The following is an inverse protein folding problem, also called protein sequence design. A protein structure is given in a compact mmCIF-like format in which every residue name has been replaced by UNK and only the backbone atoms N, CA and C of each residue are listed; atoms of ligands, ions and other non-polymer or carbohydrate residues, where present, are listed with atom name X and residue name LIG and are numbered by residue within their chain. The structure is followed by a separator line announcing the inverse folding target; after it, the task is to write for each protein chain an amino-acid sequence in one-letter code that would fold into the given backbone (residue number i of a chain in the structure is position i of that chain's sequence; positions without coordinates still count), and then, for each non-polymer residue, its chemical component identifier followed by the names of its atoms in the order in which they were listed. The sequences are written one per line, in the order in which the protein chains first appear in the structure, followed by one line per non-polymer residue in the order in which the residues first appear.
data_IF_125608082987
#
_entry.id   IF_125608082987
#
_cell.length_a   1.000
_cell.length_b   1.000
_cell.length_c   1.000
_cell.angle_alpha   90.00
_cell.angle_beta   90.00
_cell.angle_gamma   90.00
#
_symmetry.space_group_name_H-M   'P 1'
#
loop_
_entity.id
_entity.type
_entity.pdbx_description
1 polymer ?
#
# COMPACT_ATOMS: atom_id res chain seq x y z
N UNK A 1 1.08 -41.32 30.08
CA UNK A 1 1.56 -39.88 30.20
C UNK A 1 1.72 -38.95 28.82
N UNK A 2 0.22 -38.78 28.54
CA UNK A 2 0.63 -37.99 27.00
C UNK A 2 0.84 -36.70 27.38
N UNK A 3 1.82 -36.10 26.28
CA UNK A 3 2.23 -34.61 26.01
C UNK A 3 1.25 -33.98 25.36
N UNK A 4 0.65 -32.84 26.22
CA UNK A 4 -0.27 -31.83 25.58
C UNK A 4 0.68 -31.22 24.98
N UNK A 5 0.24 -31.02 23.25
CA UNK A 5 1.13 -30.43 22.49
C UNK A 5 0.05 -29.49 22.31
N UNK A 6 0.26 -28.18 23.33
CA UNK A 6 -0.48 -27.29 22.99
C UNK A 6 -0.14 -26.38 22.00
N UNK A 7 -0.58 -26.55 20.48
CA UNK A 7 -0.19 -25.97 19.28
C UNK A 7 -0.50 -24.54 19.55
N UNK A 8 -0.24 -23.76 19.85
CA UNK A 8 -0.39 -22.58 20.43
C UNK A 8 -0.21 -21.59 18.68
N UNK A 9 -1.75 -21.43 17.81
CA UNK A 9 -1.64 -20.82 16.73
C UNK A 9 -1.67 -19.44 17.05
N UNK A 10 -0.51 -18.92 17.24
CA UNK A 10 -0.14 -17.47 17.07
C UNK A 10 -0.69 -16.44 15.86
N UNK A 11 -1.65 -16.39 15.88
CA UNK A 11 -2.18 -15.62 14.75
C UNK A 11 -0.69 -14.22 14.49
N UNK A 12 -0.25 -15.00 13.49
CA UNK A 12 0.76 -14.11 12.90
C UNK A 12 -0.59 -13.37 11.85
N UNK A 13 -0.01 -12.11 11.78
CA UNK A 13 -0.68 -11.46 10.30
C UNK A 13 0.12 -11.98 9.05
N UNK A 14 -0.68 -12.24 8.13
CA UNK A 14 0.28 -12.75 6.74
C UNK A 14 1.01 -11.84 6.51
N UNK A 15 2.16 -12.38 5.53
CA UNK A 15 2.82 -11.36 5.28
C UNK A 15 2.85 -10.39 4.32
N UNK A 16 2.62 -9.12 4.29
CA UNK A 16 1.79 -7.96 3.36
C UNK A 16 3.11 -7.90 2.48
N UNK A 17 4.95 -8.33 2.64
CA UNK A 17 5.44 -7.70 1.74
C UNK A 17 5.77 -7.91 0.60
N UNK A 18 6.10 -7.48 -0.76
CA UNK A 18 6.03 -8.12 -1.74
C UNK A 18 5.28 -7.24 -2.61
N UNK A 19 4.64 -7.60 -3.95
CA UNK A 19 4.04 -7.03 -5.10
C UNK A 19 2.90 -7.02 -5.13
N UNK A 20 2.08 -5.93 -5.49
CA UNK A 20 0.49 -5.54 -5.08
C UNK A 20 0.18 -4.89 -6.50
N UNK A 21 -0.56 -5.60 -7.45
CA UNK A 21 -1.06 -4.93 -8.24
C UNK A 21 -2.66 -3.83 -7.99
N UNK A 22 -2.76 -3.04 -8.38
CA UNK A 22 -4.09 -1.87 -7.96
C UNK A 22 -4.98 -2.95 -8.46
N UNK A 23 -6.70 -2.58 -8.10
CA UNK A 23 -7.40 -2.98 -8.21
C UNK A 23 -7.92 -2.89 -10.03
N UNK A 24 -7.65 -1.81 -10.33
CA UNK A 24 -8.16 -1.32 -11.16
C UNK A 24 -6.65 -1.29 -12.84
N UNK A 25 -5.65 -2.22 -12.27
CA UNK A 25 -4.42 -2.89 -13.16
C UNK A 25 -3.49 -1.94 -13.47
N UNK A 26 -3.56 -0.48 -13.40
CA UNK A 26 -2.92 0.54 -13.54
C UNK A 26 -1.56 1.25 -12.96
N UNK A 27 -1.15 0.13 -11.33
CA UNK A 27 0.51 0.08 -11.22
C UNK A 27 0.53 -1.13 -10.22
N UNK A 28 1.75 -1.18 -10.30
CA UNK A 28 2.26 -2.29 -8.68
C UNK A 28 3.07 -1.33 -7.30
N UNK A 29 2.78 -2.03 -7.01
CA UNK A 29 2.99 -1.06 -5.69
C UNK A 29 4.28 -2.42 -4.68
N UNK A 30 5.36 -2.39 -4.60
CA UNK A 30 6.13 -3.31 -3.43
C UNK A 30 5.90 -2.35 -2.02
N UNK A 31 5.76 -3.50 -1.50
CA UNK A 31 5.21 -3.18 0.26
C UNK A 31 6.47 -3.85 0.64
N UNK A 32 7.32 -2.98 1.54
CA UNK A 32 8.50 -3.30 2.23
C UNK A 32 8.37 -2.80 3.53
N UNK A 33 9.12 -3.65 4.59
CA UNK A 33 9.03 -2.94 5.82
C UNK A 33 10.36 -2.10 6.08
N UNK A 34 10.33 -1.17 6.96
CA UNK A 34 11.55 -0.43 7.17
C UNK A 34 11.39 0.10 8.67
N UNK A 35 12.17 -0.61 9.63
CA UNK A 35 12.21 -0.51 11.16
C UNK A 35 10.96 -1.56 11.85
N UNK A 36 9.92 -0.54 12.22
CA UNK A 36 8.66 -0.94 12.38
C UNK A 36 7.89 -0.55 11.98
N UNK A 37 7.91 -0.21 10.57
CA UNK A 37 6.53 0.06 9.85
C UNK A 37 7.09 -0.23 8.27
N UNK A 38 5.73 -0.11 7.62
CA UNK A 38 5.67 -0.84 6.48
C UNK A 38 5.42 0.29 5.25
N UNK A 39 5.93 0.34 4.34
CA UNK A 39 5.81 1.28 3.58
C UNK A 39 5.90 0.74 1.84
N UNK A 40 5.05 1.46 0.69
CA UNK A 40 5.41 0.79 -0.80
C UNK A 40 5.24 1.78 -1.19
N UNK A 41 5.89 1.29 -2.33
CA UNK A 41 6.56 2.49 -3.13
C UNK A 41 6.12 1.34 -4.59
N UNK A 42 5.62 2.65 -5.54
CA UNK A 42 5.36 2.76 -7.16
C UNK A 42 6.62 1.59 -7.83
N UNK A 43 6.68 0.43 -8.19
CA UNK A 43 7.39 0.08 -8.65
C UNK A 43 7.57 -0.23 -10.45
N UNK A 44 5.77 -0.40 -10.91
CA UNK A 44 5.63 -0.08 -12.07
C UNK A 44 4.03 0.63 -12.40
N UNK A 45 4.20 1.21 -13.79
CA UNK A 45 3.13 1.66 -14.32
C UNK A 45 2.49 1.17 -15.76
N UNK A 46 0.93 1.41 -15.66
CA UNK A 46 0.47 0.84 -16.96
C UNK A 46 0.88 1.56 -18.27
N UNK A 47 0.80 2.98 -17.46
CA UNK A 47 1.41 4.33 -18.71
C UNK A 47 2.23 5.00 -17.61
N UNK A 48 3.48 4.52 -18.40
CA UNK A 48 4.61 4.85 -17.54
C UNK A 48 4.90 6.83 -18.38
N UNK A 49 4.40 6.93 -19.53
CA UNK A 49 4.71 8.22 -20.21
C UNK A 49 4.10 9.27 -19.70
N UNK A 50 4.24 10.57 -19.76
CA UNK A 50 3.34 11.66 -20.54
C UNK A 50 3.40 11.98 -22.02
N UNK A 51 2.17 12.43 -22.10
CA UNK A 51 1.89 13.05 -23.80
C UNK A 51 3.36 13.08 -24.44
N UNK A 52 4.23 13.64 -23.97
CA UNK A 52 5.68 13.96 -24.81
C UNK A 52 6.40 13.14 -24.69
N UNK A 53 6.51 11.73 -24.11
CA UNK A 53 7.39 10.33 -23.90
C UNK A 53 8.40 11.00 -22.47
N UNK A 54 8.21 11.99 -21.74
CA UNK A 54 9.01 11.84 -20.89
C UNK A 54 8.46 10.98 -19.51
N UNK A 55 8.82 10.41 -18.78
CA UNK A 55 8.42 10.08 -17.52
C UNK A 55 7.26 10.18 -16.70
N UNK A 56 6.83 9.84 -16.36
CA UNK A 56 4.71 10.55 -15.36
C UNK A 56 5.85 10.55 -14.23
N UNK A 57 5.41 12.15 -13.98
CA UNK A 57 5.67 13.08 -12.77
C UNK A 57 4.63 13.35 -11.88
N UNK A 58 4.88 13.12 -10.87
CA UNK A 58 3.37 13.55 -9.32
C UNK A 58 3.06 15.24 -9.68
N UNK A 59 2.88 15.62 -10.90
CA UNK A 59 1.67 17.09 -11.30
C UNK A 59 0.95 17.23 -10.58
N UNK A 60 -0.08 16.65 -9.79
CA UNK A 60 -0.81 16.54 -8.75
C UNK A 60 -0.51 17.07 -7.56
N UNK A 61 0.83 17.23 -7.19
CA UNK A 61 1.57 17.43 -5.68
C UNK A 61 0.93 18.59 -5.23
N UNK A 62 0.19 18.93 -4.23
CA UNK A 62 -0.21 19.99 -3.45
C UNK A 62 0.73 20.75 -3.06
N UNK A 63 2.60 19.89 -3.10
CA UNK A 63 3.74 20.79 -2.75
C UNK A 63 4.34 21.27 -4.23
N UNK A 64 4.54 22.16 -4.69
CA UNK A 64 4.81 22.59 -5.73
C UNK A 64 6.45 21.79 -6.32
N UNK A 65 7.04 21.72 -5.27
CA UNK A 65 8.56 21.51 -5.43
C UNK A 65 8.76 20.06 -5.21
N UNK A 66 7.25 19.29 -5.28
CA UNK A 66 7.49 17.69 -5.44
C UNK A 66 6.96 17.55 -7.03
N UNK A 67 6.40 18.63 -7.54
CA UNK A 67 6.04 17.90 -9.00
C UNK A 67 6.32 16.84 -9.96
N UNK A 68 7.99 17.56 -10.42
CA UNK A 68 8.52 17.18 -10.79
C UNK A 68 9.00 15.28 -10.50
N UNK A 69 8.94 15.43 -9.46
CA UNK A 69 9.59 13.93 -8.77
C UNK A 69 8.64 12.60 -9.85
N UNK A 70 9.09 11.36 -10.30
CA UNK A 70 8.99 10.39 -10.87
C UNK A 70 7.90 10.00 -9.93
N UNK A 71 6.94 9.38 -10.64
CA UNK A 71 5.56 8.53 -9.75
C UNK A 71 6.25 7.09 -9.69
N UNK A 72 7.04 6.56 -10.68
CA UNK A 72 7.65 5.38 -10.27
C UNK A 72 8.78 5.33 -9.00
N UNK A 73 8.84 4.65 -8.00
CA UNK A 73 9.62 5.30 -6.54
C UNK A 73 9.47 5.68 -5.97
N UNK A 74 7.96 6.49 -6.54
CA UNK A 74 7.17 7.24 -5.09
C UNK A 74 6.27 6.27 -4.03
N UNK A 75 6.72 6.53 -2.95
CA UNK A 75 6.05 5.56 -1.40
C UNK A 75 4.25 5.92 -1.08
N UNK A 76 3.97 5.36 -2.22
CA UNK A 76 2.25 5.70 -2.20
C UNK A 76 1.52 4.92 -0.70
N UNK A 77 2.48 4.10 0.03
CA UNK A 77 1.70 3.78 1.04
C UNK A 77 3.24 4.18 2.33
N UNK A 78 2.99 4.52 3.26
CA UNK A 78 3.68 5.08 4.54
C UNK A 78 3.25 5.08 5.96
N UNK A 79 4.20 4.51 6.83
CA UNK A 79 3.64 4.49 7.81
C UNK A 79 3.22 3.19 8.69
N UNK A 80 2.55 2.20 8.22
CA UNK A 80 1.36 1.36 8.71
C UNK A 80 2.50 0.25 9.59
N UNK A 81 1.71 0.08 10.71
CA UNK A 81 1.56 -0.74 11.87
C UNK A 81 1.40 -1.91 12.07
N UNK A 82 2.02 -3.03 11.86
CA UNK A 82 1.56 -4.53 12.12
C UNK A 82 0.65 -4.43 13.49
N UNK A 83 -0.88 -4.55 13.50
CA UNK A 83 -1.55 -4.48 15.23
C UNK A 83 -2.87 -5.59 14.80
N UNK A 84 -2.35 -6.94 15.83
CA UNK A 84 -3.25 -7.96 15.95
C UNK A 84 -4.04 -8.47 14.47
N UNK A 85 -2.69 -8.76 13.41
CA UNK A 85 -3.12 -9.23 12.25
C UNK A 85 -3.77 -8.42 11.00
N UNK A 86 -3.55 -7.23 11.13
CA UNK A 86 -4.18 -6.14 10.21
C UNK A 86 -2.44 -5.24 10.45
N UNK A 87 -2.30 -4.10 9.23
CA UNK A 87 -1.67 -3.02 8.90
C UNK A 87 -2.38 -2.07 9.45
N UNK A 88 -2.31 -0.98 10.29
CA UNK A 88 -2.62 0.26 10.30
C UNK A 88 -2.05 1.78 10.90
N UNK A 89 -2.51 2.44 11.15
CA UNK A 89 -1.97 3.90 11.61
C UNK A 89 -1.43 4.23 10.48
N UNK A 90 -1.20 4.02 9.35
CA UNK A 90 -0.59 4.73 7.90
C UNK A 90 -1.22 5.92 7.40
N UNK A 91 -0.76 6.19 5.98
CA UNK A 91 -0.97 6.82 4.93
C UNK A 91 -0.75 6.34 3.55
N UNK A 92 -1.98 6.52 2.53
CA UNK A 92 -1.95 6.00 1.28
C UNK A 92 -1.93 7.66 1.19
N UNK A 93 -1.03 8.09 -0.37
CA UNK A 93 -0.93 9.12 -0.97
C UNK A 93 -1.26 8.61 -2.64
N UNK A 94 -2.34 8.93 -3.08
CA UNK A 94 -2.95 9.05 -4.87
C UNK A 94 -2.90 10.70 -5.59
N UNK A 95 -1.29 10.10 -6.69
CA UNK A 95 -0.63 10.56 -7.63
C UNK A 95 -1.76 11.34 -8.40
N UNK A 96 -2.88 10.51 -8.57
CA UNK A 96 -4.08 11.04 -9.02
C UNK A 96 -4.52 11.85 -9.01
N UNK A 97 -4.97 12.24 -7.95
CA UNK A 97 -5.61 13.98 -7.47
C UNK A 97 -4.69 14.35 -6.31
N UNK A 98 -3.74 13.73 -5.93
CA UNK A 98 -2.51 14.45 -5.37
C UNK A 98 -3.21 14.52 -3.53
N UNK A 99 -4.08 13.99 -3.18
CA UNK A 99 -4.76 13.58 -1.79
C UNK A 99 -3.83 12.59 -1.32
N UNK A 100 -3.67 12.81 0.18
CA UNK A 100 -3.36 11.76 1.25
C UNK A 100 -4.23 11.41 1.80
N UNK A 101 -4.92 9.80 2.34
CA UNK A 101 -5.67 9.50 3.30
C UNK A 101 -5.08 8.75 4.15
N UNK A 102 -6.05 8.64 5.36
CA UNK A 102 -5.52 7.91 6.16
C UNK A 102 -5.83 6.27 5.74
N UNK A 103 -4.34 5.25 5.94
CA UNK A 103 -4.53 3.61 5.80
C UNK A 103 -4.43 2.98 6.46
N UNK A 104 -5.48 1.73 6.26
CA UNK A 104 -5.35 0.45 6.93
C UNK A 104 -5.22 -0.86 5.67
N UNK A 105 -4.57 -1.79 6.16
CA UNK A 105 -4.56 -3.06 5.02
C UNK A 105 -5.03 -4.34 5.75
N UNK A 106 -5.38 -5.33 4.89
CA UNK A 106 -5.67 -6.75 5.86
C UNK A 106 -5.15 -7.61 4.38
N UNK A 107 -4.29 -8.34 4.76
CA UNK A 107 -4.05 -9.28 3.45
C UNK A 107 -4.65 -10.44 4.47
N UNK A 108 -5.36 -10.94 2.68
CA UNK A 108 -6.35 -11.95 2.84
C UNK A 108 -6.32 -12.93 1.59
N UNK A 109 -5.34 -14.27 1.87
CA UNK A 109 -5.13 -14.81 0.77
C UNK A 109 -4.06 -14.21 -0.15
N UNK A 110 -4.35 -14.09 -1.72
CA UNK A 110 -3.51 -13.39 -2.32
C UNK A 110 -4.16 -12.05 -2.76
N UNK A 111 -5.44 -11.27 -1.54
CA UNK A 111 -5.80 -10.33 -2.47
C UNK A 111 -4.93 -9.41 -0.69
N UNK A 112 -5.25 -7.97 -0.90
CA UNK A 112 -4.59 -6.86 0.09
C UNK A 112 -6.08 -6.01 0.01
N UNK A 113 -6.33 -5.78 1.13
CA UNK A 113 -7.32 -4.77 1.38
C UNK A 113 -7.16 -4.12 2.01
N UNK A 114 -7.01 -2.92 1.10
CA UNK A 114 -6.44 -1.53 1.29
C UNK A 114 -7.77 -0.38 1.22
N UNK A 115 -7.46 0.11 2.91
CA UNK A 115 -8.91 1.19 2.92
C UNK A 115 -8.02 2.51 3.24
N UNK A 116 -8.59 3.38 2.23
CA UNK A 116 -8.54 5.02 2.38
C UNK A 116 -9.70 5.43 3.35
N UNK A 117 -9.19 6.37 4.18
CA UNK A 117 -10.01 6.77 4.77
C UNK A 117 -10.22 8.37 5.34
N UNK A 118 -11.18 9.51 5.50
CA UNK A 118 -10.68 10.48 6.08
C UNK A 118 -10.84 10.64 6.95
N UNK A 119 -11.36 9.53 7.90
CA UNK A 119 -10.82 9.63 9.72
C UNK A 119 -10.11 8.62 9.74
N UNK A 120 -9.03 8.91 11.04
CA UNK A 120 -8.47 7.90 11.58
C UNK A 120 -9.00 6.60 11.85
N UNK A 121 -10.67 6.71 12.16
CA UNK A 121 -11.03 5.45 12.28
C UNK A 121 -11.78 4.90 11.00
N UNK A 122 -11.24 5.30 10.12
CA UNK A 122 -11.73 4.25 8.90
C UNK A 122 -13.13 4.12 8.70
N UNK A 123 -13.87 4.82 9.01
CA UNK A 123 -15.51 5.28 9.03
C UNK A 123 -16.03 5.86 7.75
N UNK A 124 -15.33 7.00 6.84
CA UNK A 124 -15.43 7.53 5.68
C UNK A 124 -14.44 7.18 5.18
N UNK A 125 -14.35 6.22 4.17
CA UNK A 125 -13.83 5.85 3.22
C UNK A 125 -13.95 4.89 2.58
N UNK A 126 -12.93 4.09 2.11
CA UNK A 126 -13.50 2.91 0.84
C UNK A 126 -11.97 2.03 0.57
N UNK A 127 -12.81 0.69 0.48
CA UNK A 127 -11.45 -0.32 0.62
C UNK A 127 -11.83 -0.90 -1.12
N UNK A 128 -10.29 -1.21 -1.15
CA UNK A 128 -9.96 -1.37 -2.42
C UNK A 128 -9.32 -3.10 -2.56
N UNK A 129 -9.58 -3.82 -3.18
CA UNK A 129 -8.96 -5.18 -3.71
C UNK A 129 -7.49 -4.94 -4.34
N UNK A 130 -5.86 -5.13 -3.68
CA UNK A 130 -5.28 -5.45 -4.53
C UNK A 130 -4.46 -6.85 -4.40
N UNK A 131 -4.23 -7.02 -5.82
CA UNK A 131 -4.18 -8.57 -6.03
C UNK A 131 -2.22 -8.82 -6.31
N UNK A 132 -2.11 -9.91 -4.97
CA UNK A 132 -0.76 -9.83 -5.26
C UNK A 132 0.15 -10.38 -6.47
N UNK A 133 0.88 -9.83 -6.78
CA UNK A 133 1.90 -10.38 -8.03
C UNK A 133 2.90 -11.65 -7.49
N UNK A 134 2.60 -12.48 -8.50
CA UNK A 134 3.65 -13.65 -8.51
C UNK A 134 4.62 -13.51 -9.95
N UNK A 135 5.91 -13.95 -9.26
CA UNK A 135 7.00 -13.82 -10.74
C UNK A 135 6.70 -15.34 -11.01
#
# INVERSE_FOLDING_TARGET
MFALILSVCAAYAQDVTGKWKLEDGTAIVEVYRQGNVFNGKIVWLKDPYEADGTPAVDSNNPDKSLRSRKIIGLNMLSGLKAVKGEYSGGKIYDPGNGKTYNCSMKVEGNVLKVRGSLDKRGLIGRTMDWFRVTD
#
